data_IF_140708766207
#
_entry.id   IF_140708766207
#
_cell.length_a   1.000
_cell.length_b   1.000
_cell.length_c   1.000
_cell.angle_alpha   90.00
_cell.angle_beta   90.00
_cell.angle_gamma   90.00
#
_symmetry.space_group_name_H-M   'P 1'
#
loop_
_entity.id
_entity.type
_entity.pdbx_description
1 polymer ?
#
# COMPACT_ATOMS: atom_id res chain seq x y z
N UNK A 1 3.35 -13.78 13.45
CA UNK A 1 2.90 -13.73 12.01
C UNK A 1 3.91 -14.55 11.23
N UNK A 2 5.37 -14.79 11.20
CA UNK A 2 5.73 -15.72 10.11
C UNK A 2 5.58 -16.87 10.05
N UNK A 3 5.39 -17.92 11.17
CA UNK A 3 4.45 -18.78 11.56
C UNK A 3 3.19 -19.01 10.53
N UNK A 4 2.06 -18.57 10.74
CA UNK A 4 0.81 -18.12 10.25
C UNK A 4 0.83 -18.19 8.37
N UNK A 5 1.63 -16.60 8.67
CA UNK A 5 1.83 -16.68 6.84
C UNK A 5 2.60 -18.04 6.26
N UNK A 6 3.45 -18.49 6.75
CA UNK A 6 4.17 -20.02 5.80
C UNK A 6 2.69 -21.27 5.84
N UNK A 7 1.99 -21.61 6.96
CA UNK A 7 1.17 -22.49 7.60
C UNK A 7 -0.33 -21.92 6.80
N UNK A 8 -0.66 -21.07 6.68
CA UNK A 8 -2.21 -20.42 5.95
C UNK A 8 -2.02 -20.13 4.91
N UNK A 9 -0.67 -19.56 4.11
CA UNK A 9 -0.70 -19.50 2.73
C UNK A 9 0.05 -19.66 2.04
N UNK A 10 1.00 -20.31 2.60
CA UNK A 10 2.19 -21.28 1.70
C UNK A 10 3.38 -20.03 1.49
N UNK A 11 3.61 -18.99 2.16
CA UNK A 11 4.45 -18.05 2.07
C UNK A 11 5.53 -17.74 2.78
N UNK A 12 6.56 -17.57 2.34
CA UNK A 12 7.88 -17.55 3.44
C UNK A 12 7.92 -15.78 3.70
N UNK A 13 7.53 -15.69 5.12
CA UNK A 13 7.90 -14.13 5.47
C UNK A 13 9.45 -14.07 6.04
N UNK A 14 9.59 -12.86 5.70
CA UNK A 14 11.00 -12.58 6.62
C UNK A 14 10.23 -11.56 7.79
N UNK A 15 10.76 -11.49 8.96
CA UNK A 15 10.93 -10.45 9.87
C UNK A 15 12.21 -10.21 10.60
N UNK A 16 12.65 -9.00 11.05
CA UNK A 16 14.24 -8.33 11.72
C UNK A 16 13.35 -7.14 12.86
N UNK A 17 14.00 -7.29 13.74
CA UNK A 17 14.60 -6.15 14.57
C UNK A 17 15.69 -5.58 14.74
N UNK A 18 16.02 -4.32 13.97
CA UNK A 18 17.06 -3.75 13.53
C UNK A 18 17.21 -2.56 14.65
N UNK A 19 17.89 -2.57 15.26
CA UNK A 19 18.26 -1.32 16.74
C UNK A 19 18.51 0.12 15.91
N UNK A 20 18.37 1.18 16.09
CA UNK A 20 18.31 2.37 15.52
C UNK A 20 19.36 2.80 15.75
N UNK A 21 20.09 2.37 17.04
CA UNK A 21 21.74 2.49 16.94
C UNK A 21 22.66 2.29 16.12
N UNK A 22 22.23 0.62 15.50
CA UNK A 22 22.76 0.12 14.60
C UNK A 22 23.57 1.08 13.07
N UNK A 23 21.36 1.57 12.81
CA UNK A 23 21.48 2.48 11.66
C UNK A 23 22.18 3.78 12.08
N UNK A 24 22.47 3.92 12.65
CA UNK A 24 22.92 5.56 13.11
C UNK A 24 25.12 5.32 13.11
N UNK A 25 25.28 4.35 13.48
CA UNK A 25 26.56 3.65 13.29
C UNK A 25 27.22 3.92 11.55
N UNK A 26 26.07 3.31 10.95
CA UNK A 26 26.20 3.30 9.55
C UNK A 26 26.54 4.73 8.89
N UNK A 27 25.82 6.23 9.39
CA UNK A 27 25.86 7.10 9.36
C UNK A 27 24.32 7.67 8.46
N UNK A 28 23.56 6.95 8.85
CA UNK A 28 22.50 6.85 8.78
C UNK A 28 21.46 7.23 9.43
N UNK A 29 20.16 7.39 9.21
CA UNK A 29 19.04 7.79 10.41
C UNK A 29 17.36 7.36 9.48
N UNK A 30 16.63 7.17 10.81
CA UNK A 30 15.01 7.36 9.93
C UNK A 30 14.70 8.54 11.01
N UNK A 31 14.21 9.39 10.12
CA UNK A 31 13.46 10.54 10.08
C UNK A 31 11.90 10.20 9.61
N UNK A 32 11.52 10.55 10.45
CA UNK A 32 9.64 10.24 10.36
C UNK A 32 9.45 11.40 10.08
N UNK A 33 8.30 11.69 9.26
CA UNK A 33 7.46 12.91 8.87
C UNK A 33 5.70 12.66 8.99
N UNK A 34 5.03 13.14 9.98
CA UNK A 34 3.67 13.39 9.78
C UNK A 34 2.90 13.43 8.50
N UNK A 35 2.12 12.58 7.57
CA UNK A 35 1.46 12.85 6.33
C UNK A 35 0.28 13.06 6.78
N UNK A 36 -0.79 14.09 6.89
CA UNK A 36 -2.26 14.01 6.64
C UNK A 36 -2.45 13.69 5.42
N UNK A 37 -3.37 13.06 5.13
CA UNK A 37 -3.69 12.10 3.89
C UNK A 37 -5.80 12.34 4.19
N UNK A 38 -6.22 12.90 5.26
CA UNK A 38 -7.57 13.25 5.43
C UNK A 38 -7.15 14.45 6.91
N UNK A 39 -8.81 14.54 6.81
CA UNK A 39 -9.08 15.50 8.08
C UNK A 39 -8.55 14.27 9.47
N UNK A 40 -8.99 13.10 9.58
CA UNK A 40 -8.64 11.71 10.39
C UNK A 40 -7.69 10.83 10.55
N UNK A 41 -7.22 10.68 9.06
CA UNK A 41 -6.00 9.37 8.38
C UNK A 41 -4.44 10.56 8.63
N UNK A 42 -3.69 9.72 9.18
CA UNK A 42 -2.01 10.20 9.39
C UNK A 42 -1.43 8.68 8.93
N UNK A 43 -0.37 9.41 8.03
CA UNK A 43 0.47 8.18 7.92
C UNK A 43 1.98 9.17 8.07
N UNK A 44 3.30 8.14 8.01
CA UNK A 44 4.07 8.08 8.40
C UNK A 44 5.05 8.05 7.59
N UNK A 45 5.62 9.38 6.82
CA UNK A 45 6.95 8.99 5.74
C UNK A 45 8.41 9.04 6.15
N UNK A 46 9.32 8.57 5.78
CA UNK A 46 10.73 8.03 6.43
C UNK A 46 11.46 8.91 5.26
N UNK A 47 12.68 9.19 5.95
CA UNK A 47 13.54 9.39 5.18
C UNK A 47 15.17 9.41 5.89
N UNK A 48 16.23 9.26 4.94
CA UNK A 48 17.61 9.22 6.11
C UNK A 48 18.24 8.00 5.71
N UNK A 49 17.76 6.62 4.61
CA UNK A 49 18.35 5.78 4.26
C UNK A 49 17.85 4.39 5.37
N UNK A 50 17.99 4.75 6.77
CA UNK A 50 17.52 3.71 7.72
C UNK A 50 16.95 2.89 7.40
N UNK A 51 15.62 3.00 6.63
CA UNK A 51 14.83 2.19 6.52
C UNK A 51 15.01 1.07 5.39
N UNK A 52 16.05 1.63 4.24
CA UNK A 52 15.89 1.17 3.16
C UNK A 52 17.28 -0.02 3.94
N UNK A 53 17.81 0.27 4.73
CA UNK A 53 19.59 0.07 4.74
C UNK A 53 18.69 -1.95 5.76
N UNK A 54 17.97 -0.90 6.65
CA UNK A 54 17.50 -2.10 7.35
C UNK A 54 16.95 -3.41 6.62
N UNK A 55 15.96 -2.97 5.44
CA UNK A 55 15.58 -3.97 4.63
C UNK A 55 16.31 -4.93 3.95
N UNK A 56 17.48 -4.23 3.62
CA UNK A 56 18.88 -4.75 3.23
C UNK A 56 19.86 -6.22 3.94
N UNK A 57 19.61 -5.29 4.99
CA UNK A 57 20.16 -6.14 6.46
C UNK A 57 19.16 -7.60 6.38
N UNK A 58 18.31 -7.17 6.74
CA UNK A 58 17.42 -8.24 6.84
C UNK A 58 17.23 -9.07 5.55
N UNK A 59 17.44 -8.72 4.69
CA UNK A 59 17.37 -9.48 3.73
C UNK A 59 18.35 -10.24 2.97
N UNK A 60 19.58 -9.90 3.95
CA UNK A 60 20.90 -10.29 4.00
C UNK A 60 21.42 -11.59 5.18
N UNK A 61 19.77 -11.36 5.65
CA UNK A 61 19.76 -12.79 6.90
C UNK A 61 20.17 -11.56 7.89
N UNK A 62 20.59 -10.95 8.62
CA UNK A 62 21.01 -10.36 10.03
C UNK A 62 19.51 -9.59 10.23
N UNK A 63 19.72 -8.94 11.97
CA UNK A 63 19.11 -8.78 12.70
C UNK A 63 17.36 -9.85 12.54
N UNK A 64 17.64 -11.12 12.47
CA UNK A 64 16.25 -12.11 12.17
C UNK A 64 15.85 -12.03 13.38
N UNK A 65 14.36 -12.31 13.28
CA UNK A 65 13.19 -12.99 14.13
C UNK A 65 13.25 -14.29 13.72
N UNK A 66 13.36 -15.32 14.73
CA UNK A 66 12.54 -16.77 14.67
C UNK A 66 11.34 -16.51 14.48
N UNK A 67 11.02 -17.99 13.64
CA UNK A 67 9.62 -17.83 13.38
C UNK A 67 8.88 -18.56 14.73
N UNK A 68 7.83 -18.04 15.20
CA UNK A 68 6.76 -18.79 16.51
C UNK A 68 6.89 -20.26 16.13
N UNK A 69 6.57 -21.02 17.30
CA UNK A 69 5.95 -22.44 17.56
C UNK A 69 4.53 -22.43 16.28
N UNK A 70 4.94 -23.96 16.14
CA UNK A 70 3.95 -24.44 15.12
C UNK A 70 2.50 -24.05 15.59
N UNK A 71 1.61 -24.01 14.99
CA UNK A 71 0.17 -23.52 15.25
C UNK A 71 -0.16 -22.04 16.17
N UNK A 72 1.14 -21.69 16.35
CA UNK A 72 0.97 -19.71 16.87
C UNK A 72 0.35 -19.17 16.06
N UNK A 73 -1.13 -18.18 16.59
CA UNK A 73 -1.85 -17.08 15.60
C UNK A 73 -1.58 -16.33 15.95
N UNK A 74 -1.05 -14.85 15.02
CA UNK A 74 -0.96 -13.69 15.05
C UNK A 74 -3.06 -13.28 15.32
N UNK A 75 -2.85 -11.81 16.32
CA UNK A 75 -3.96 -11.38 16.20
C UNK A 75 -4.01 -10.20 15.23
N UNK A 76 -4.97 -10.74 14.00
CA UNK A 76 -4.84 -9.90 13.28
C UNK A 76 -6.13 -8.95 12.80
N UNK A 77 -6.73 -8.83 14.23
CA UNK A 77 -7.91 -7.77 14.21
C UNK A 77 -7.62 -6.59 13.71
N UNK A 78 -8.42 -5.75 13.11
CA UNK A 78 -8.67 -4.84 12.19
C UNK A 78 -8.03 -4.92 10.89
N UNK A 79 -7.22 -6.42 10.66
CA UNK A 79 -7.14 -6.19 8.86
C UNK A 79 -8.13 -7.48 8.31
N UNK A 80 -8.58 -6.44 7.83
CA UNK A 80 -10.01 -6.86 6.84
C UNK A 80 -10.16 -5.88 5.26
N UNK A 81 -9.84 -6.59 4.29
CA UNK A 81 -10.06 -5.84 3.12
C UNK A 81 -11.89 -6.59 2.14
N UNK A 82 -12.23 -6.14 2.22
CA UNK A 82 -13.51 -6.79 1.58
C UNK A 82 -14.13 -6.08 0.44
N UNK A 83 -13.00 -4.99 0.04
CA UNK A 83 -13.43 -4.04 -1.31
C UNK A 83 -13.34 -4.88 -2.55
N UNK A 84 -13.42 -4.80 -3.41
CA UNK A 84 -13.15 -5.42 -4.95
C UNK A 84 -12.14 -4.42 -5.21
N UNK A 85 -11.38 -5.41 -6.28
CA UNK A 85 -9.94 -4.50 -7.18
C UNK A 85 -10.99 -3.38 -7.75
N UNK A 86 -10.02 -2.31 -7.91
CA UNK A 86 -9.99 -1.00 -8.48
C UNK A 86 -9.58 -0.74 -9.79
N UNK A 87 -10.91 -1.16 -10.80
CA UNK A 87 -10.37 -1.01 -12.22
C UNK A 87 -9.85 0.53 -12.39
N UNK A 88 -9.13 0.56 -13.46
CA UNK A 88 -8.55 2.14 -13.90
C UNK A 88 -9.53 2.74 -14.75
N UNK A 89 -9.93 4.09 -14.40
CA UNK A 89 -10.71 4.82 -15.09
C UNK A 89 -10.36 5.72 -16.35
N UNK A 90 -8.82 5.98 -16.26
CA UNK A 90 -8.49 7.15 -16.71
C UNK A 90 -7.54 6.47 -17.88
N UNK A 91 -7.03 5.01 -17.82
CA UNK A 91 -6.27 4.31 -18.72
C UNK A 91 -5.92 3.02 -17.82
N UNK A 92 -4.89 3.47 -17.04
CA UNK A 92 -4.22 1.97 -16.68
C UNK A 92 -3.67 2.80 -15.22
N UNK A 93 -3.41 1.79 -14.13
CA UNK A 93 -2.96 2.16 -12.80
C UNK A 93 -2.00 1.40 -12.98
N UNK A 94 -0.45 2.81 -12.88
CA UNK A 94 0.28 2.87 -12.71
C UNK A 94 1.38 2.30 -11.01
N UNK A 95 1.95 1.93 -10.77
CA UNK A 95 3.00 1.68 -9.42
C UNK A 95 4.30 2.16 -10.08
N UNK A 96 4.68 3.30 -9.53
CA UNK A 96 5.93 4.00 -9.11
C UNK A 96 6.87 3.92 -8.58
N UNK A 97 8.38 3.67 -8.03
CA UNK A 97 8.89 3.41 -7.39
C UNK A 97 10.27 4.67 -7.65
N UNK A 98 10.59 5.55 -7.02
CA UNK A 98 11.97 6.44 -7.20
C UNK A 98 12.67 6.75 -5.97
N UNK A 99 13.71 6.03 -6.64
CA UNK A 99 14.48 6.52 -5.07
C UNK A 99 16.13 7.55 -5.79
N UNK A 100 16.70 8.22 -4.39
CA UNK A 100 17.78 8.95 -4.93
C UNK A 100 18.90 8.18 -5.74
N UNK A 101 19.68 8.57 -6.94
CA UNK A 101 20.27 8.37 -7.65
C UNK A 101 21.72 8.54 -6.91
N UNK A 102 22.92 7.85 -7.89
CA UNK A 102 24.32 8.08 -7.64
C UNK A 102 24.63 9.57 -7.40
N UNK A 103 23.88 10.79 -8.09
CA UNK A 103 25.26 12.24 -7.86
C UNK A 103 24.20 12.67 -6.38
N UNK A 104 23.54 12.03 -5.31
CA UNK A 104 23.22 12.08 -4.46
C UNK A 104 22.59 13.67 -4.22
N UNK A 105 21.59 14.40 -5.73
CA UNK A 105 21.41 15.85 -5.18
C UNK A 105 19.88 15.22 -5.00
N UNK A 106 19.69 15.82 -3.74
CA UNK A 106 18.13 15.44 -2.70
C UNK A 106 17.92 16.66 -3.35
N UNK A 107 18.30 17.89 -4.12
CA UNK A 107 16.99 18.95 -3.95
C UNK A 107 16.84 18.80 -5.72
N UNK A 108 17.27 18.16 -6.34
CA UNK A 108 17.15 17.76 -7.80
C UNK A 108 15.77 16.73 -7.70
N UNK A 109 16.00 15.64 -6.53
CA UNK A 109 15.52 14.58 -6.15
C UNK A 109 13.88 15.24 -5.87
N UNK A 110 13.90 15.93 -4.64
CA UNK A 110 12.64 16.68 -4.42
C UNK A 110 12.34 17.27 -5.04
N UNK A 111 12.78 18.25 -6.62
CA UNK A 111 12.14 19.13 -7.53
C UNK A 111 11.69 17.60 -8.25
N UNK A 112 12.31 16.79 -8.60
CA UNK A 112 11.65 15.56 -9.71
C UNK A 112 10.43 14.82 -9.33
N UNK A 113 10.48 14.72 -7.77
CA UNK A 113 9.56 13.87 -6.93
C UNK A 113 8.26 14.90 -7.04
N UNK A 114 8.41 16.30 -6.38
CA UNK A 114 7.42 17.73 -6.47
C UNK A 114 6.63 17.29 -7.87
N UNK A 115 7.64 17.69 -9.29
CA UNK A 115 6.95 17.44 -11.15
C UNK A 115 6.20 16.48 -10.63
N UNK A 116 6.56 14.85 -10.31
CA UNK A 116 5.94 13.49 -10.72
C UNK A 116 4.49 13.99 -9.97
N UNK A 117 4.53 14.45 -9.08
CA UNK A 117 2.98 14.62 -8.23
C UNK A 117 1.88 15.90 -9.17
N UNK A 118 2.91 16.87 -10.08
CA UNK A 118 2.66 17.64 -10.48
C UNK A 118 1.60 16.86 -11.22
N UNK A 119 2.13 16.39 -12.21
CA UNK A 119 1.93 15.43 -13.54
C UNK A 119 0.98 14.57 -13.32
N UNK A 120 0.67 13.83 -12.00
CA UNK A 120 -0.33 13.14 -11.61
C UNK A 120 -1.58 14.20 -11.05
N UNK A 121 -1.14 15.34 -10.59
CA UNK A 121 -2.24 16.54 -10.36
C UNK A 121 -2.80 16.49 -11.34
N UNK A 122 -2.79 16.31 -12.71
CA UNK A 122 -3.47 16.85 -14.01
C UNK A 122 -4.61 15.99 -13.97
N UNK A 123 -4.78 14.60 -13.69
CA UNK A 123 -5.71 13.97 -13.64
C UNK A 123 -6.95 14.01 -12.75
N UNK A 124 -8.49 13.34 -12.70
CA UNK A 124 -9.29 13.90 -11.76
C UNK A 124 -8.60 13.16 -10.48
N UNK A 125 -8.74 13.93 -9.16
CA UNK A 125 -8.34 13.66 -7.83
C UNK A 125 -6.71 13.54 -7.58
N UNK A 126 -6.01 14.35 -8.66
CA UNK A 126 -4.92 14.25 -8.97
C UNK A 126 -4.04 12.79 -8.94
N UNK A 127 -4.86 11.76 -9.83
CA UNK A 127 -4.75 10.39 -10.24
C UNK A 127 -4.71 9.10 -9.13
N UNK A 128 -5.76 9.75 -7.84
CA UNK A 128 -6.22 9.39 -7.00
C UNK A 128 -6.69 7.88 -7.08
N UNK A 129 -6.80 6.36 -7.61
CA UNK A 129 -7.05 5.33 -7.85
C UNK A 129 -8.75 5.17 -7.51
N UNK A 130 -9.01 5.19 -5.99
CA UNK A 130 -9.91 4.84 -5.65
C UNK A 130 -11.10 6.22 -5.97
N UNK A 131 -12.51 5.84 -6.39
CA UNK A 131 -13.56 6.51 -6.54
C UNK A 131 -13.65 7.83 -5.42
N UNK A 132 -14.32 8.91 -5.91
CA UNK A 132 -15.12 9.76 -4.25
C UNK A 132 -15.53 9.28 -4.08
N UNK A 133 -16.56 8.21 -4.02
CA UNK A 133 -17.67 7.57 -3.58
C UNK A 133 -17.49 6.08 -3.11
N UNK A 134 -16.15 6.06 -2.76
CA UNK A 134 -15.48 4.63 -2.48
C UNK A 134 -15.27 3.39 -4.01
N UNK A 135 -14.62 2.64 -3.18
CA UNK A 135 -14.60 1.33 -4.24
C UNK A 135 -15.34 0.79 -4.12
N UNK A 136 -16.18 -0.11 -4.91
CA UNK A 136 -16.52 -1.17 -5.20
C UNK A 136 -16.96 -2.37 -4.15
N UNK A 137 -17.61 -3.23 -3.91
CA UNK A 137 -17.83 -4.59 -2.85
C UNK A 137 -18.65 -5.51 -3.71
N UNK A 138 -18.73 -6.62 -3.21
CA UNK A 138 -19.53 -7.75 -3.85
C UNK A 138 -20.20 -8.62 -2.41
N UNK A 139 -21.62 -9.51 -2.29
CA UNK A 139 -21.82 -9.76 -1.62
C UNK A 139 -20.93 -11.04 -0.68
N UNK A 140 -20.06 -11.33 -1.81
CA UNK A 140 -18.95 -12.56 -1.96
C UNK A 140 -17.65 -11.96 -1.88
N UNK A 141 -16.93 -11.40 -0.94
CA UNK A 141 -15.46 -10.95 -1.25
C UNK A 141 -14.84 -11.62 -1.65
N UNK A 142 -13.87 -11.19 -2.82
CA UNK A 142 -12.75 -12.86 -3.09
C UNK A 142 -11.69 -12.90 -1.97
N UNK A 143 -11.43 -12.24 -1.30
CA UNK A 143 -10.47 -12.57 -0.14
C UNK A 143 -11.74 -13.28 0.86
N UNK A 144 -12.56 -13.79 0.94
CA UNK A 144 -13.64 -14.25 1.76
C UNK A 144 -12.76 -15.57 2.73
N UNK A 145 -12.13 -15.93 1.96
CA UNK A 145 -11.20 -17.39 2.37
C UNK A 145 -10.27 -16.87 3.33
N UNK A 146 -9.38 -16.01 2.60
CA UNK A 146 -7.99 -15.55 3.34
C UNK A 146 -8.57 -15.05 4.67
N UNK A 147 -9.57 -14.17 4.39
CA UNK A 147 -10.03 -13.49 6.08
C UNK A 147 -10.52 -14.05 7.13
N UNK A 148 -11.45 -15.45 6.51
CA UNK A 148 -11.53 -16.70 7.51
C UNK A 148 -10.67 -16.82 7.92
N UNK A 149 -9.48 -17.62 7.35
CA UNK A 149 -8.17 -17.90 7.75
C UNK A 149 -7.39 -17.26 8.69
N UNK A 150 -7.41 -16.01 8.61
CA UNK A 150 -7.69 -15.13 9.45
C UNK A 150 -8.29 -14.82 10.92
N UNK A 151 -9.40 -14.89 10.93
CA UNK A 151 -10.00 -14.79 11.89
C UNK A 151 -10.28 -15.95 12.96
N UNK A 152 -10.05 -17.22 12.39
CA UNK A 152 -10.54 -18.54 13.41
C UNK A 152 -9.56 -18.98 12.32
N UNK A 153 -9.16 -20.60 13.84
CA UNK A 153 -8.79 -21.75 13.10
C UNK A 153 -9.74 -22.88 12.14
N UNK A 154 -9.15 -23.47 11.46
CA UNK A 154 -9.41 -24.33 10.54
C UNK A 154 -11.25 -24.67 10.91
N UNK A 155 -11.52 -25.67 12.58
CA UNK A 155 -12.66 -26.21 12.37
C UNK A 155 -14.06 -24.94 12.53
N UNK A 156 -13.29 -23.64 12.76
CA UNK A 156 -14.32 -22.16 13.06
C UNK A 156 -14.27 -21.25 11.71
N UNK A 157 -13.73 -21.61 10.66
CA UNK A 157 -14.16 -20.53 9.41
C UNK A 157 -15.39 -20.37 9.32
N UNK A 158 -16.25 -22.28 9.01
CA UNK A 158 -16.95 -21.49 8.22
C UNK A 158 -17.94 -20.88 9.27
N UNK A 159 -18.15 -20.53 10.26
CA UNK A 159 -18.86 -19.45 10.80
C UNK A 159 -18.48 -18.06 10.96
N UNK A 160 -17.41 -17.81 10.72
CA UNK A 160 -16.56 -16.69 10.10
C UNK A 160 -17.02 -16.22 8.72
N UNK A 161 -16.85 -17.68 8.15
CA UNK A 161 -17.57 -17.30 6.49
C UNK A 161 -18.98 -16.91 6.66
N UNK A 162 -19.90 -17.43 7.38
CA UNK A 162 -21.58 -17.02 7.38
C UNK A 162 -21.10 -15.14 7.80
N UNK A 163 -20.23 -14.91 9.01
CA UNK A 163 -20.59 -13.92 9.50
C UNK A 163 -20.20 -12.31 8.44
N UNK A 164 -19.22 -12.80 8.29
CA UNK A 164 -19.19 -11.87 6.95
C UNK A 164 -19.66 -12.06 5.97
N UNK A 165 -20.40 -12.94 5.25
CA UNK A 165 -21.44 -12.73 4.43
C UNK A 165 -22.48 -12.19 5.24
N UNK A 166 -23.12 -12.45 6.28
CA UNK A 166 -24.27 -11.81 6.51
C UNK A 166 -23.89 -10.37 6.94
N UNK A 167 -23.00 -10.15 7.01
CA UNK A 167 -21.92 -8.54 7.32
C UNK A 167 -22.21 -7.81 6.11
N UNK A 168 -21.63 -8.18 5.40
CA UNK A 168 -21.96 -8.02 3.70
C UNK A 168 -23.08 -7.73 3.02
N UNK A 169 -24.40 -8.76 3.14
CA UNK A 169 -25.70 -8.76 3.23
C UNK A 169 -26.17 -7.48 3.99
N UNK A 170 -25.89 -6.73 5.19
CA UNK A 170 -26.14 -6.33 5.71
C UNK A 170 -25.85 -4.83 5.32
N UNK A 171 -24.66 -4.95 5.00
CA UNK A 171 -23.87 -3.21 4.13
C UNK A 171 -24.55 -3.04 3.19
N UNK A 172 -24.66 -4.45 1.82
CA UNK A 172 -25.46 -3.99 0.82
C UNK A 172 -26.74 -3.34 0.87
N UNK A 173 -27.60 -4.03 1.69
CA UNK A 173 -29.28 -3.33 2.10
C UNK A 173 -29.09 -2.38 2.67
N UNK A 174 -27.97 -1.91 3.86
CA UNK A 174 -27.75 -0.08 4.24
C UNK A 174 -27.22 0.64 3.31
N UNK A 175 -26.62 0.41 2.14
CA UNK A 175 -26.11 1.30 0.96
C UNK A 175 -27.27 1.25 -0.21
N UNK A 176 -28.39 0.24 -0.28
CA UNK A 176 -29.12 0.02 -1.32
C UNK A 176 -30.28 1.23 -0.67
N UNK A 177 -30.59 0.73 0.73
CA UNK A 177 -31.32 1.70 0.97
C UNK A 177 -31.37 3.27 2.00
N UNK A 178 -30.29 3.59 1.91
CA UNK A 178 -29.66 4.61 2.50
C UNK A 178 -29.51 4.45 3.90
N UNK A 179 -30.01 3.61 4.30
CA UNK A 179 -30.36 3.70 5.91
C UNK A 179 -28.71 3.52 7.01
N UNK A 180 -28.62 4.41 8.06
CA UNK A 180 -27.75 4.62 8.78
C UNK A 180 -28.17 3.57 10.10
N UNK A 181 -27.19 2.77 10.70
CA UNK A 181 -27.17 1.44 11.79
C UNK A 181 -26.29 2.63 12.66
N UNK A 182 -27.25 3.17 13.99
CA UNK A 182 -26.79 3.92 15.39
C UNK A 182 -25.83 4.96 14.30
N UNK A 183 -24.33 4.93 14.46
CA UNK A 183 -23.39 5.85 14.21
C UNK A 183 -23.06 5.59 12.58
N UNK A 184 -23.29 4.38 12.04
CA UNK A 184 -22.62 3.76 10.83
C UNK A 184 -23.55 4.33 9.51
N UNK A 185 -22.88 5.20 8.44
CA UNK A 185 -23.72 5.60 7.90
C UNK A 185 -22.34 5.15 6.14
N UNK A 186 -23.18 3.94 5.49
CA UNK A 186 -22.25 3.71 4.84
C UNK A 186 -21.76 4.37 3.63
N UNK A 187 -22.75 5.31 3.01
CA UNK A 187 -22.30 6.67 2.05
C UNK A 187 -21.00 7.17 2.70
N UNK A 188 -20.84 8.07 4.02
CA UNK A 188 -19.71 8.38 4.54
C UNK A 188 -18.76 7.58 4.74
N UNK A 189 -18.78 6.22 4.89
CA UNK A 189 -17.61 5.46 5.49
C UNK A 189 -17.02 5.09 4.12
N UNK A 190 -17.88 4.87 3.19
CA UNK A 190 -17.03 4.72 1.81
C UNK A 190 -15.95 5.89 1.11
N UNK A 191 -16.54 7.36 1.20
CA UNK A 191 -15.93 8.32 1.07
C UNK A 191 -14.78 8.76 1.94
N UNK A 192 -14.89 8.00 3.22
CA UNK A 192 -13.78 8.05 4.11
C UNK A 192 -12.81 7.18 3.45
N UNK A 193 -13.02 6.24 3.24
CA UNK A 193 -11.77 5.27 2.41
C UNK A 193 -11.33 5.96 1.50
N UNK A 194 -12.24 6.53 0.89
CA UNK A 194 -11.71 7.07 -0.61
C UNK A 194 -10.64 7.93 0.17
N UNK A 195 -10.72 9.24 1.18
CA UNK A 195 -10.34 10.36 1.45
C UNK A 195 -9.03 9.44 2.28
N UNK A 196 -9.17 8.78 2.92
CA UNK A 196 -8.19 8.15 3.89
C UNK A 196 -6.75 7.54 3.15
N UNK A 197 -7.30 6.97 1.42
CA UNK A 197 -6.44 5.74 1.32
C UNK A 197 -4.73 6.65 0.88
N UNK A 198 -3.96 5.93 1.45
CA UNK A 198 -2.39 6.11 0.91
C UNK A 198 -1.99 5.36 -0.35
N UNK A 199 -1.95 6.59 -1.87
CA UNK A 199 -1.40 6.16 -2.75
C UNK A 199 -0.39 6.90 -3.20
N UNK A 200 0.12 7.71 -2.19
CA UNK A 200 1.76 8.39 -2.74
C UNK A 200 2.04 7.85 -1.30
N UNK A 201 3.66 7.52 -1.27
CA UNK A 201 4.12 7.43 0.07
C UNK A 201 6.29 7.89 -0.36
N UNK A 202 6.37 8.23 0.68
CA UNK A 202 7.73 8.84 0.80
C UNK A 202 8.11 7.98 2.00
N UNK A 203 9.49 6.99 1.38
CA UNK A 203 10.14 5.77 2.37
C UNK A 203 11.67 6.13 1.44
N UNK A 204 12.24 6.61 2.06
CA UNK A 204 13.91 6.88 0.88
C UNK A 204 13.94 7.45 -0.53
N UNK A 205 12.29 7.48 -0.62
CA UNK A 205 12.13 7.52 -2.35
C UNK A 205 10.72 7.96 -2.54
N UNK A 206 10.15 8.42 -3.60
CA UNK A 206 8.44 8.32 -3.89
C UNK A 206 8.11 7.06 -4.05
N UNK A 207 6.78 6.62 -3.87
CA UNK A 207 6.40 5.09 -3.93
C UNK A 207 5.04 5.50 -4.62
N UNK A 208 4.12 5.50 -5.31
CA UNK A 208 3.00 5.82 -5.61
C UNK A 208 2.22 4.94 -6.67
N UNK A 209 0.86 4.67 -6.11
CA UNK A 209 -0.20 3.76 -7.11
C UNK A 209 -0.87 4.87 -7.63
N UNK A 210 -1.11 5.19 -9.35
CA UNK A 210 -2.09 6.24 -10.01
C UNK A 210 -2.73 5.79 -11.13
N UNK A 211 -3.86 6.15 -10.96
CA UNK A 211 -4.86 5.98 -12.71
C UNK A 211 -4.40 7.20 -13.35
N UNK A 212 -3.64 6.95 -14.46
CA UNK A 212 -3.65 8.06 -15.25
C UNK A 212 -4.15 7.61 -17.06
N UNK A 213 -4.43 8.94 -17.49
CA UNK A 213 -4.00 8.47 -19.02
C UNK A 213 -2.86 8.02 -19.52
N UNK A 214 -3.01 7.75 -20.79
CA UNK A 214 -1.74 7.74 -21.48
C UNK A 214 -0.64 9.00 -22.32
N UNK A 215 -0.57 10.12 -21.85
CA UNK A 215 -0.61 11.46 -22.33
C UNK A 215 0.80 11.48 -20.60
N UNK A 216 -0.18 11.84 -19.74
CA UNK A 216 0.25 11.71 -18.31
C UNK A 216 1.29 10.97 -17.90
N UNK A 217 1.27 9.53 -18.53
CA UNK A 217 2.15 8.13 -18.01
C UNK A 217 2.96 8.76 -19.43
N UNK A 218 3.21 9.06 -20.21
CA UNK A 218 4.21 9.10 -21.17
C UNK A 218 4.82 10.29 -20.14
N UNK A 219 4.65 11.37 -20.07
CA UNK A 219 5.43 12.28 -19.51
C UNK A 219 5.99 12.38 -18.23
N UNK A 220 5.52 11.56 -17.45
CA UNK A 220 5.86 10.57 -16.26
C UNK A 220 7.20 9.97 -16.52
N UNK A 221 6.73 8.93 -17.21
CA UNK A 221 7.89 8.48 -18.31
C UNK A 221 9.20 8.48 -18.53
N UNK A 222 9.03 9.89 -18.87
CA UNK A 222 9.88 10.75 -20.14
C UNK A 222 10.62 11.79 -18.92
N UNK A 223 9.93 12.17 -17.84
CA UNK A 223 10.29 13.16 -16.78
C UNK A 223 11.35 12.15 -15.49
N UNK A 224 10.90 11.18 -15.92
CA UNK A 224 11.95 9.81 -14.87
C UNK A 224 12.97 9.64 -15.59
N UNK A 225 12.55 8.88 -16.61
CA UNK A 225 13.90 8.91 -17.57
C UNK A 225 14.99 10.08 -18.00
N UNK A 226 14.62 11.05 -17.97
CA UNK A 226 15.41 12.46 -18.02
C UNK A 226 16.58 12.63 -16.62
N UNK A 227 15.97 12.10 -15.58
CA UNK A 227 16.26 12.16 -14.41
C UNK A 227 17.03 11.03 -14.16
N UNK A 228 16.68 9.87 -14.39
CA UNK A 228 17.61 8.94 -14.62
C UNK A 228 19.02 8.58 -15.23
N UNK A 229 19.01 9.78 -16.43
CA UNK A 229 19.89 9.63 -17.13
C UNK A 229 20.92 10.95 -16.84
N UNK A 230 20.15 11.82 -16.05
CA UNK A 230 21.29 12.63 -15.27
C UNK A 230 21.65 12.18 -13.60
N UNK A 231 21.58 10.90 -13.68
CA UNK A 231 21.51 10.57 -12.05
C UNK A 231 21.06 10.73 -11.22
N UNK A 232 20.60 11.29 -11.08
CA UNK A 232 19.18 12.38 -10.25
C UNK A 232 18.50 11.26 -8.94
N UNK A 233 17.77 10.08 -9.93
CA UNK A 233 17.34 8.90 -9.59
C UNK A 233 17.26 7.64 -9.90
N UNK A 234 17.33 6.83 -9.44
CA UNK A 234 16.76 5.36 -10.04
C UNK A 234 15.63 5.22 -10.16
N UNK A 235 14.83 4.61 -10.96
CA UNK A 235 13.29 4.20 -10.92
C UNK A 235 12.81 3.16 -11.32
N UNK A 236 11.94 2.29 -11.23
CA UNK A 236 10.99 1.01 -11.26
C UNK A 236 9.42 1.87 -11.91
N UNK A 237 8.93 1.20 -12.71
CA UNK A 237 7.45 1.59 -13.28
C UNK A 237 6.93 0.00 -13.56
N UNK A 238 5.54 -0.50 -13.32
CA UNK A 238 4.78 -1.00 -13.50
C UNK A 238 3.44 -0.77 -14.00
N UNK A 239 2.79 -1.41 -15.14
CA UNK A 239 1.46 -0.39 -15.56
C UNK A 239 0.55 -2.17 -15.49
N UNK A 240 -0.30 -1.70 -15.01
CA UNK A 240 -1.65 -2.87 -14.63
C UNK A 240 -3.11 -2.17 -14.76
N UNK A 241 -4.06 -2.98 -14.70
CA UNK A 241 -4.88 -2.41 -14.92
C UNK A 241 -6.12 -2.77 -13.87
N UNK A 242 -5.71 -2.88 -12.49
CA UNK A 242 -6.65 -2.63 -11.12
C UNK A 242 -5.43 -2.53 -10.27
N UNK A 243 -6.09 -1.46 -9.29
CA UNK A 243 -5.32 -1.22 -7.95
C UNK A 243 -6.42 -2.15 -6.82
N UNK A 244 -5.45 -2.86 -5.55
CA UNK A 244 -5.80 -3.56 -4.62
C UNK A 244 -5.63 -2.65 -3.41
N UNK A 245 -6.88 -2.80 -2.33
CA UNK A 245 -6.71 -2.02 -1.44
C UNK A 245 -6.40 -3.02 -0.29
N UNK A 246 -5.15 -2.46 0.70
CA UNK A 246 -5.43 -3.31 2.21
C UNK A 246 -5.86 -2.22 3.46
N UNK A 247 -6.32 -2.68 3.99
CA UNK A 247 -7.35 -2.16 5.02
C UNK A 247 -6.82 -2.64 6.16
N UNK A 248 -7.00 -1.49 7.84
CA UNK A 248 -6.59 -1.43 8.90
C UNK A 248 -7.01 -0.73 9.19
N UNK A 249 -8.69 -1.37 9.59
CA UNK A 249 -9.73 -1.19 10.27
C UNK A 249 -9.97 -1.70 11.87
N UNK A 250 -9.81 -0.93 12.73
CA UNK A 250 -9.18 -1.12 14.18
C UNK A 250 -11.13 -1.40 14.75
N UNK A 251 -11.57 -0.24 14.48
CA UNK A 251 -13.12 -0.29 14.04
C UNK A 251 -13.98 1.23 13.28
N UNK A 252 -15.07 0.37 12.23
CA UNK A 252 -15.27 0.82 11.53
C UNK A 252 -16.76 2.07 11.83
N UNK A 253 -16.62 2.52 13.06
CA UNK A 253 -17.38 3.28 13.78
C UNK A 253 -16.35 4.60 14.16
N UNK A 254 -14.85 4.33 14.10
CA UNK A 254 -13.97 5.89 14.23
C UNK A 254 -13.73 6.32 12.30
N UNK A 255 -13.60 7.45 12.42
CA UNK A 255 -13.09 7.87 11.21
C UNK A 255 -11.35 7.69 10.93
N UNK A 256 -10.76 7.07 11.51
CA UNK A 256 -8.98 7.01 11.47
C UNK A 256 -8.47 5.83 10.83
N UNK A 257 -9.80 5.07 10.00
CA UNK A 257 -8.73 3.97 9.49
C UNK A 257 -8.26 4.61 8.12
N UNK A 258 -7.13 3.54 8.44
CA UNK A 258 -5.89 3.47 7.14
C UNK A 258 -6.10 2.26 6.06
N UNK A 259 -6.09 3.00 4.98
CA UNK A 259 -6.05 2.16 3.52
C UNK A 259 -5.02 2.41 2.42
N UNK A 260 -3.80 1.18 2.52
CA UNK A 260 -3.01 0.87 1.14
C UNK A 260 -3.69 1.15 -0.02
N UNK A 261 -3.10 1.71 -0.65
CA UNK A 261 -3.39 1.45 -2.05
C UNK A 261 -1.85 0.97 -2.84
N UNK A 262 -2.10 -0.68 -3.49
CA UNK A 262 -1.21 -1.10 -4.59
C UNK A 262 -1.51 -1.30 -5.63
N UNK A 263 -0.54 -2.25 -6.59
CA UNK A 263 -1.49 -2.80 -7.59
C UNK A 263 -1.53 -4.14 -8.03
N UNK A 264 -2.59 -4.57 -8.36
CA UNK A 264 -3.08 -5.89 -8.98
C UNK A 264 -2.08 -6.70 -9.48
N UNK A 265 -1.37 -6.23 -9.89
CA UNK A 265 -0.06 -7.39 -11.42
C UNK A 265 0.81 -8.03 -10.34
N UNK A 266 1.24 -7.39 -9.41
CA UNK A 266 2.25 -7.42 -8.34
C UNK A 266 2.77 -5.66 -8.48
N UNK A 267 2.02 -4.98 -8.53
CA UNK A 267 2.21 -3.22 -7.92
C UNK A 267 3.49 -2.93 -7.82
N UNK A 268 4.25 -2.87 -6.62
CA UNK A 268 5.28 -2.16 -6.10
C UNK A 268 6.59 -2.70 -6.17
N UNK A 269 6.21 -4.70 -6.07
CA UNK A 269 6.74 -5.91 -6.22
C UNK A 269 7.47 -5.56 -8.13
N UNK A 270 6.76 -5.54 -8.97
CA UNK A 270 6.95 -5.60 -10.09
C UNK A 270 8.02 -4.40 -10.84
N UNK A 271 7.41 -2.87 -9.74
CA UNK A 271 8.34 -1.71 -10.24
C UNK A 271 9.52 -1.91 -9.56
N UNK A 272 9.76 -2.57 -8.10
CA UNK A 272 11.20 -2.52 -7.51
C UNK A 272 11.94 -4.04 -8.51
N UNK A 273 11.14 -4.75 -8.74
CA UNK A 273 12.30 -5.55 -9.87
C UNK A 273 12.87 -4.79 -11.47
N UNK A 274 11.98 -4.22 -11.81
CA UNK A 274 12.07 -3.22 -13.10
C UNK A 274 13.14 -2.41 -12.93
N UNK A 275 13.44 -1.86 -11.26
CA UNK A 275 14.35 -0.76 -10.76
C UNK A 275 15.77 -1.53 -10.82
N UNK A 276 15.32 -2.99 -9.97
CA UNK A 276 17.06 -4.03 -9.61
C UNK A 276 17.11 -4.58 -10.94
N UNK A 277 16.30 -4.66 -12.05
CA UNK A 277 16.92 -5.60 -13.45
C UNK A 277 17.34 -4.09 -14.03
N UNK A 278 17.49 -2.75 -14.11
CA UNK A 278 18.37 -1.63 -14.68
C UNK A 278 19.68 -1.79 -13.66
N UNK A 279 19.83 -1.68 -12.63
CA UNK A 279 20.67 -1.59 -11.67
C UNK A 279 21.77 -2.90 -11.62
N UNK A 280 21.48 -4.15 -12.34
CA UNK A 280 22.65 -5.23 -12.55
C UNK A 280 22.70 -5.29 -14.06
N UNK A 281 22.26 -4.09 -14.84
CA UNK A 281 23.04 -4.12 -16.37
C UNK A 281 24.16 -3.16 -16.11
N UNK A 282 24.32 -2.43 -14.95
CA UNK A 282 25.91 -1.73 -15.37
C UNK A 282 26.94 -1.80 -14.25
#
# INVERSE_FOLDING_TARGET
>A
VQRWVADELGLTLRAAIVPIGDIRAHGLDVRVARFRASEAAFYAMFAGGGGSWAEAEMKAGRYRIDPAPAGARPDLTGLSCRWNPIEARHGEIVSIIATPGASRDLRGFQFLASDIIALAGRQERDGHPVPVDGPGYSLLPAGLDVEARAMAPAGWRWRSKLWIVFLMTLTAATDRFGWTIGRFDPKVYKREVASNSDFRKFDDGLKMTIDVDADVLHRIQDRLKQAEEAGICNYGLHRQKSALMTCLVISPLQRDHVHFIDGAAGGYAMAAASLKAKAQVC
#
